data_IF_424756241387
#
_entry.id   IF_424756241387
#
_cell.length_a   1.000
_cell.length_b   1.000
_cell.length_c   1.000
_cell.angle_alpha   90.00
_cell.angle_beta   90.00
_cell.angle_gamma   90.00
#
_symmetry.space_group_name_H-M   'P 1'
#
loop_
_entity.id
_entity.type
_entity.pdbx_description
1 polymer ?
#
# COMPACT_ATOMS: atom_id res chain seq x y z
N UNK A 1 -1.88 -18.52 -6.38
CA UNK A 1 -0.74 -18.46 -6.86
C UNK A 1 0.39 -17.74 -6.35
N UNK A 2 1.13 -17.74 -6.12
CA UNK A 2 2.25 -16.90 -6.02
C UNK A 2 2.86 -16.28 -6.65
N UNK A 3 2.73 -14.55 -7.58
CA UNK A 3 3.20 -14.28 -8.47
C UNK A 3 4.38 -13.33 -7.54
N UNK A 4 6.02 -13.52 -8.25
CA UNK A 4 6.77 -12.95 -7.24
C UNK A 4 6.52 -10.82 -8.59
N UNK A 5 7.87 -10.38 -7.63
CA UNK A 5 7.77 -9.14 -8.57
C UNK A 5 8.41 -9.36 -9.48
N UNK A 6 7.87 -9.36 -10.78
CA UNK A 6 7.79 -9.21 -12.06
C UNK A 6 8.99 -8.33 -12.50
N UNK A 7 9.04 -8.78 -13.90
CA UNK A 7 9.94 -7.68 -14.25
C UNK A 7 9.04 -6.37 -14.76
N UNK A 8 7.99 -6.87 -15.42
CA UNK A 8 7.09 -5.57 -15.79
C UNK A 8 6.67 -4.57 -14.92
N UNK A 9 6.78 -5.31 -13.01
CA UNK A 9 6.23 -4.54 -12.22
C UNK A 9 7.23 -3.69 -11.52
N UNK A 10 8.42 -4.09 -11.73
CA UNK A 10 9.70 -3.91 -11.58
C UNK A 10 9.77 -1.97 -12.73
N UNK A 11 9.85 -2.76 -13.66
CA UNK A 11 9.78 -1.20 -14.94
C UNK A 11 8.62 -0.41 -13.65
N UNK A 12 7.43 -0.70 -14.13
CA UNK A 12 6.77 0.25 -13.30
C UNK A 12 6.84 0.95 -12.05
N UNK A 13 7.40 0.12 -11.38
CA UNK A 13 8.01 0.71 -10.24
C UNK A 13 9.13 2.22 -10.24
N UNK A 14 10.11 1.29 -11.69
CA UNK A 14 10.78 2.86 -11.58
C UNK A 14 10.37 4.08 -12.78
N UNK A 15 9.39 3.78 -13.46
CA UNK A 15 8.57 4.90 -14.39
C UNK A 15 7.88 5.93 -12.85
N UNK A 16 7.22 5.33 -12.29
CA UNK A 16 6.63 5.85 -11.30
C UNK A 16 7.55 6.51 -10.39
N UNK A 17 9.25 6.10 -9.40
CA UNK A 17 10.06 7.00 -9.47
C UNK A 17 10.34 7.96 -9.89
N UNK A 18 10.25 7.65 -11.37
CA UNK A 18 10.88 8.80 -12.28
C UNK A 18 9.54 10.40 -12.32
N UNK A 19 8.84 9.35 -12.36
CA UNK A 19 7.44 10.36 -12.42
C UNK A 19 7.46 11.65 -11.38
N UNK A 20 7.56 10.90 -10.36
CA UNK A 20 7.24 11.65 -9.13
C UNK A 20 8.75 12.82 -8.87
N UNK A 21 9.73 12.20 -9.10
CA UNK A 21 10.88 13.04 -8.71
C UNK A 21 11.18 14.12 -9.72
N UNK A 22 10.90 13.80 -11.68
CA UNK A 22 10.79 15.10 -12.24
C UNK A 22 9.45 15.68 -11.61
N UNK A 23 8.46 15.35 -11.33
CA UNK A 23 7.38 16.44 -11.02
C UNK A 23 7.98 17.29 -9.82
N UNK A 24 8.20 16.95 -8.61
CA UNK A 24 8.98 17.39 -7.66
C UNK A 24 9.52 18.30 -8.30
N UNK A 25 11.07 17.98 -9.12
CA UNK A 25 11.87 19.02 -9.64
C UNK A 25 11.52 20.26 -10.16
N UNK A 26 10.60 19.88 -11.06
CA UNK A 26 9.48 21.07 -11.75
C UNK A 26 8.59 21.63 -10.91
N UNK A 27 8.20 21.80 -9.61
CA UNK A 27 7.53 22.38 -8.97
C UNK A 27 8.88 22.79 -8.13
N UNK A 28 9.98 22.35 -7.90
CA UNK A 28 10.98 22.95 -7.21
C UNK A 28 11.31 24.17 -7.85
N UNK A 29 11.73 23.93 -9.07
CA UNK A 29 11.98 25.07 -10.42
C UNK A 29 11.22 26.54 -10.00
N UNK A 30 10.05 25.87 -9.79
CA UNK A 30 8.70 27.01 -9.88
C UNK A 30 9.05 27.72 -8.57
N UNK A 31 9.45 27.12 -7.58
CA UNK A 31 9.67 28.33 -6.41
C UNK A 31 8.96 27.53 -5.24
N UNK A 32 8.43 26.41 -5.63
CA UNK A 32 7.39 25.37 -4.72
C UNK A 32 8.23 24.08 -4.09
N UNK A 33 8.68 24.41 -2.64
CA UNK A 33 9.16 23.35 -2.22
C UNK A 33 8.30 21.61 -2.22
N UNK A 34 9.12 21.19 -2.65
CA UNK A 34 8.37 19.00 -2.84
C UNK A 34 9.56 18.33 -2.60
N UNK A 35 8.90 17.45 -1.64
CA UNK A 35 10.07 15.99 -1.76
C UNK A 35 9.24 14.89 -2.36
N UNK A 36 9.62 14.17 -2.93
CA UNK A 36 9.13 13.32 -3.87
C UNK A 36 9.24 11.88 -2.98
N UNK A 37 8.07 11.20 -2.39
CA UNK A 37 8.34 10.28 -1.39
C UNK A 37 7.85 9.35 -2.46
N UNK A 38 8.61 7.85 -3.01
CA UNK A 38 8.90 7.17 -3.79
C UNK A 38 7.99 5.87 -3.33
N UNK A 39 7.42 4.92 -4.28
CA UNK A 39 6.73 3.57 -3.89
C UNK A 39 7.28 2.61 -2.96
N UNK A 40 8.70 2.78 -3.21
CA UNK A 40 9.62 1.68 -2.35
C UNK A 40 10.67 2.81 -1.72
N UNK A 41 11.52 2.33 -0.64
CA UNK A 41 12.21 3.01 0.00
C UNK A 41 12.84 1.98 0.75
N UNK A 42 14.16 1.20 0.56
CA UNK A 42 14.73 0.53 0.60
C UNK A 42 15.88 0.37 1.99
N UNK A 43 16.32 1.58 2.22
CA UNK A 43 16.75 2.56 3.74
C UNK A 43 16.28 2.22 4.37
N UNK A 44 14.48 2.42 4.49
CA UNK A 44 13.90 2.60 5.95
C UNK A 44 13.25 0.95 5.97
N UNK A 45 12.97 0.25 5.17
CA UNK A 45 13.10 -1.31 5.68
C UNK A 45 14.01 -1.70 6.32
N UNK A 46 15.30 -1.43 6.39
CA UNK A 46 16.06 -1.69 7.27
C UNK A 46 16.78 -1.18 8.82
N UNK A 47 15.38 -0.17 8.74
CA UNK A 47 15.53 0.79 10.22
C UNK A 47 15.01 -0.11 11.41
N UNK A 48 15.58 0.03 12.64
CA UNK A 48 15.05 -0.89 13.61
C UNK A 48 13.91 -0.69 14.07
N UNK A 49 13.39 0.75 13.97
CA UNK A 49 11.91 1.00 13.86
C UNK A 49 10.94 0.50 12.95
N UNK A 50 10.87 0.80 11.80
CA UNK A 50 10.53 -0.58 11.07
C UNK A 50 10.66 -2.01 11.29
N UNK A 51 11.23 -2.42 11.88
CA UNK A 51 11.61 -4.20 12.04
C UNK A 51 10.57 -4.24 13.26
N UNK A 52 10.71 -3.02 14.01
CA UNK A 52 9.82 -3.26 15.78
C UNK A 52 8.39 -3.26 15.08
N UNK A 53 8.16 -2.50 14.40
CA UNK A 53 6.82 -1.68 14.01
C UNK A 53 6.15 -2.27 12.80
N UNK A 54 6.48 -3.08 11.52
CA UNK A 54 6.04 -2.94 10.61
C UNK A 54 5.63 -1.55 10.13
N UNK A 55 5.32 -0.28 10.59
CA UNK A 55 5.27 1.16 10.25
C UNK A 55 6.09 1.88 9.52
N UNK A 56 5.78 2.80 8.38
CA UNK A 56 6.64 3.39 7.59
C UNK A 56 6.33 4.76 8.20
N UNK A 57 7.50 5.81 8.04
CA UNK A 57 7.23 7.09 8.99
C UNK A 57 6.01 7.77 7.85
N UNK A 58 5.76 7.64 6.30
CA UNK A 58 4.84 7.80 5.74
C UNK A 58 4.16 6.73 4.78
N UNK A 59 2.87 7.23 4.93
CA UNK A 59 1.88 5.93 4.37
C UNK A 59 1.05 6.51 3.45
N UNK A 60 1.48 6.19 1.89
CA UNK A 60 0.84 6.62 0.94
C UNK A 60 -0.41 5.64 0.58
N UNK A 61 -1.14 4.53 1.59
CA UNK A 61 -2.23 4.28 1.73
C UNK A 61 -3.19 5.08 2.44
N UNK A 62 -3.23 5.69 3.38
CA UNK A 62 -3.53 6.63 4.40
C UNK A 62 -3.74 7.56 3.68
N UNK A 63 -2.73 8.60 2.56
CA UNK A 63 -2.91 9.38 2.42
C UNK A 63 -4.13 9.30 0.94
N UNK A 64 -4.19 8.03 0.18
CA UNK A 64 -4.91 7.68 -0.86
C UNK A 64 -6.35 8.06 -0.23
N UNK A 65 -6.89 7.31 1.02
CA UNK A 65 -8.50 7.91 1.42
C UNK A 65 -8.54 9.49 1.80
N UNK A 66 -7.86 10.16 2.51
CA UNK A 66 -8.02 11.24 2.93
C UNK A 66 -7.76 12.16 1.79
N UNK A 67 -7.57 11.76 0.64
CA UNK A 67 -7.57 12.35 -0.92
C UNK A 67 -8.64 12.28 -1.04
N UNK A 68 -9.94 11.21 -1.04
CA UNK A 68 -11.21 10.57 -1.63
C UNK A 68 -10.65 10.10 -2.93
N UNK A 69 -9.45 9.02 -2.60
CA UNK A 69 -9.51 8.51 -4.16
C UNK A 69 -9.82 6.96 -3.41
N UNK A 70 -9.62 6.46 -2.22
CA UNK A 70 -10.23 5.30 -2.17
C UNK A 70 -10.50 4.98 -0.48
N UNK A 71 -10.61 3.85 -0.46
CA UNK A 71 -10.22 3.15 1.06
C UNK A 71 -9.45 2.30 1.41
N UNK A 72 -9.16 1.89 2.96
CA UNK A 72 -8.47 0.71 3.33
C UNK A 72 -9.25 -0.44 3.48
N UNK A 73 -9.09 -1.25 2.61
CA UNK A 73 -9.47 -2.73 3.06
C UNK A 73 -9.89 -3.28 4.50
N UNK A 74 -10.33 -4.70 4.68
CA UNK A 74 -9.52 -5.46 5.81
C UNK A 74 -8.75 -6.38 5.76
N UNK A 75 -7.59 -6.44 4.35
CA UNK A 75 -6.61 -6.63 4.77
C UNK A 75 -4.99 -5.56 4.28
N UNK A 76 -5.64 -4.52 5.24
CA UNK A 76 -4.75 -3.42 5.21
C UNK A 76 -4.01 -2.33 3.96
N UNK A 77 -4.75 -3.00 2.89
CA UNK A 77 -4.30 -2.43 1.71
C UNK A 77 -5.23 -1.50 1.09
N UNK A 78 -5.01 -0.51 0.03
CA UNK A 78 -5.52 0.75 -0.40
C UNK A 78 -6.28 0.04 -1.08
N UNK A 79 -7.53 0.36 -1.69
CA UNK A 79 -8.42 0.14 -2.90
C UNK A 79 -9.03 1.51 -3.65
N UNK A 80 -8.24 1.29 -4.58
CA UNK A 80 -8.62 2.70 -5.47
C UNK A 80 -10.33 2.57 -6.22
N UNK A 81 -10.96 3.76 -5.79
CA UNK A 81 -12.32 3.80 -6.66
C UNK A 81 -12.31 3.79 -8.40
N UNK A 82 -11.32 4.23 -9.22
CA UNK A 82 -11.28 3.87 -10.05
C UNK A 82 -10.26 2.94 -10.81
N UNK A 83 -9.19 2.37 -10.06
CA UNK A 83 -8.10 1.25 -10.61
C UNK A 83 -8.34 0.28 -9.62
N UNK A 84 -8.77 0.15 -8.66
CA UNK A 84 -9.11 -1.22 -7.52
C UNK A 84 -7.89 -1.29 -6.78
N UNK A 85 -7.25 -2.37 -6.72
CA UNK A 85 -7.15 -3.05 -5.66
C UNK A 85 -5.42 -3.48 -6.15
N UNK A 86 -5.41 -3.08 -7.48
CA UNK A 86 -3.99 -3.69 -8.52
C UNK A 86 -3.35 -2.67 -8.77
N UNK A 87 -2.66 -1.24 -8.06
CA UNK A 87 -1.59 -0.23 -8.10
C UNK A 87 -0.32 -0.36 -7.07
N UNK A 88 0.20 0.36 -7.59
CA UNK A 88 1.48 1.25 -6.80
C UNK A 88 0.75 2.69 -6.71
N UNK A 89 1.20 3.12 -5.55
CA UNK A 89 1.35 4.66 -4.76
C UNK A 89 2.27 5.16 -4.74
N UNK A 90 2.67 6.38 -5.15
CA UNK A 90 3.63 7.21 -5.07
C UNK A 90 2.91 9.12 -4.13
N UNK A 91 3.85 9.63 -3.63
CA UNK A 91 3.55 10.92 -3.19
C UNK A 91 4.80 12.07 -2.91
N UNK A 92 3.43 12.83 -3.70
CA UNK A 92 4.59 14.59 -3.54
C UNK A 92 4.38 15.10 -2.03
N UNK A 93 5.19 15.22 -1.14
CA UNK A 93 5.11 16.83 -0.24
C UNK A 93 4.90 17.54 -0.94
N UNK A 94 4.54 18.91 -0.76
CA UNK A 94 4.60 20.22 -1.39
C UNK A 94 3.97 20.93 -0.16
N UNK A 95 5.30 22.48 -0.06
CA UNK A 95 4.97 23.42 0.98
C UNK A 95 4.07 24.82 -0.10
N UNK A 96 2.69 24.07 -0.45
CA UNK A 96 1.95 24.87 -1.04
C UNK A 96 0.44 24.32 -0.66
N UNK A 97 -0.53 25.69 -0.54
CA UNK A 97 -2.00 25.16 0.23
C UNK A 97 -2.54 24.57 -0.80
N UNK A 98 -2.76 23.31 -1.04
CA UNK A 98 -3.64 22.18 -1.80
C UNK A 98 -5.28 22.01 -1.43
N UNK A 99 -6.19 22.36 -1.97
CA UNK A 99 -6.99 22.44 -1.77
C UNK A 99 -7.95 21.09 -2.30
N UNK A 100 -8.13 19.91 -1.20
CA UNK A 100 -8.68 18.58 -1.94
C UNK A 100 -10.39 18.78 -2.74
N UNK A 101 -9.57 17.59 -4.13
CA UNK A 101 -10.91 17.67 -5.50
C UNK A 101 -12.11 17.07 -4.43
N UNK A 102 -11.62 15.95 -3.71
CA UNK A 102 -13.02 14.98 -3.07
C UNK A 102 -13.06 14.89 -1.84
N UNK A 103 -14.06 14.94 -1.15
CA UNK A 103 -14.11 14.57 0.34
C UNK A 103 -13.43 13.32 0.42
N UNK A 104 -12.97 13.22 1.71
CA UNK A 104 -12.40 11.93 2.46
C UNK A 104 -13.11 11.19 2.23
N UNK A 105 -12.72 9.90 1.90
CA UNK A 105 -13.23 8.41 2.46
C UNK A 105 -12.83 7.99 3.80
N UNK A 106 -13.22 8.24 4.91
CA UNK A 106 -13.14 7.83 6.34
C UNK A 106 -13.25 6.44 6.91
N UNK A 107 -14.06 5.36 5.93
CA UNK A 107 -14.60 4.47 6.40
C UNK A 107 -14.29 3.38 5.19
N UNK A 108 -14.38 2.10 5.34
CA UNK A 108 -13.50 1.02 4.55
C UNK A 108 -15.34 0.87 3.70
N UNK A 109 -15.43 0.40 2.81
CA UNK A 109 -16.53 0.17 2.07
C UNK A 109 -16.52 -1.48 1.11
N UNK A 110 -15.77 -2.32 2.15
CA UNK A 110 -15.58 -3.82 2.15
C UNK A 110 -17.12 -4.17 2.48
N UNK A 111 -17.94 -3.73 3.41
CA UNK A 111 -19.21 -4.23 3.46
C UNK A 111 -19.10 -5.57 4.27
N UNK A 112 -20.29 -6.36 3.92
CA UNK A 112 -20.01 -7.82 4.28
C UNK A 112 -18.63 -8.37 3.21
N UNK A 113 -18.29 -8.28 2.72
CA UNK A 113 -17.25 -9.14 1.64
C UNK A 113 -16.19 -9.60 2.83
N UNK A 114 -15.47 -10.45 2.69
CA UNK A 114 -14.79 -11.39 3.16
C UNK A 114 -13.55 -12.09 2.61
N UNK A 115 -13.66 -11.88 1.09
CA UNK A 115 -13.02 -13.01 0.17
C UNK A 115 -11.46 -12.77 0.58
N UNK A 116 -10.98 -11.74 0.84
CA UNK A 116 -9.57 -11.73 1.33
C UNK A 116 -9.16 -11.86 2.29
N UNK A 117 -10.22 -12.13 3.35
CA UNK A 117 -9.99 -12.24 5.05
C UNK A 117 -9.93 -13.63 4.74
N UNK A 118 -10.60 -14.85 4.18
CA UNK A 118 -11.17 -15.77 4.66
C UNK A 118 -9.85 -16.68 3.05
N UNK A 119 -9.23 -15.94 2.38
CA UNK A 119 -8.25 -16.23 1.41
C UNK A 119 -6.59 -16.32 2.36
N UNK A 120 -6.53 -15.80 3.13
CA UNK A 120 -5.07 -15.09 3.31
C UNK A 120 -5.00 -16.47 4.39
N UNK A 121 -3.65 -17.04 4.10
CA UNK A 121 -3.26 -17.94 4.32
C UNK A 121 -2.30 -17.72 5.60
N UNK A 122 -2.32 -16.38 6.12
CA UNK A 122 -1.41 -16.09 7.25
C UNK A 122 -2.99 -15.69 8.08
N UNK A 123 -3.95 -15.81 7.83
CA UNK A 123 -5.39 -15.40 8.73
C UNK A 123 -4.91 -14.24 9.49
N UNK A 124 -4.02 -13.15 8.72
CA UNK A 124 -3.63 -11.71 9.31
C UNK A 124 -4.79 -11.16 9.29
N UNK A 125 -5.63 -10.96 8.68
CA UNK A 125 -6.97 -10.11 8.73
C UNK A 125 -8.43 -10.33 9.54
N UNK A 126 -8.64 -9.80 10.58
CA UNK A 126 -9.64 -9.89 11.25
C UNK A 126 -11.09 -10.23 10.72
N UNK A 127 -11.10 -9.68 9.68
CA UNK A 127 -12.51 -8.86 9.15
C UNK A 127 -13.35 -7.93 9.87
N UNK A 128 -12.63 -7.42 10.18
CA UNK A 128 -13.05 -6.04 10.98
C UNK A 128 -12.70 -4.80 9.98
N UNK A 129 -13.87 -4.08 9.79
CA UNK A 129 -13.97 -2.98 8.91
C UNK A 129 -12.84 -1.71 9.34
N UNK A 130 -11.92 -0.77 8.50
CA UNK A 130 -11.51 0.13 8.79
C UNK A 130 -12.10 1.36 8.82
N UNK A 131 -12.06 2.15 9.73
CA UNK A 131 -12.45 3.57 9.60
C UNK A 131 -11.22 4.25 10.16
N UNK A 132 -10.71 6.10 10.37
CA UNK A 132 -9.62 6.35 10.63
C UNK A 132 -9.88 6.60 12.06
N UNK A 133 -10.18 6.03 12.97
CA UNK A 133 -9.92 6.39 14.00
C UNK A 133 -9.61 4.51 14.58
N UNK A 134 -9.62 3.47 13.69
CA UNK A 134 -9.41 2.20 13.90
C UNK A 134 -7.78 2.32 13.80
N UNK A 135 -6.85 1.67 14.66
CA UNK A 135 -5.17 1.00 14.55
C UNK A 135 -5.31 0.01 13.80
N UNK A 136 -4.19 -0.13 12.72
CA UNK A 136 -4.19 -1.13 12.24
C UNK A 136 -4.14 -2.43 12.70
N UNK A 137 -3.13 -2.57 14.13
CA UNK A 137 -3.51 -3.66 14.59
C UNK A 137 -4.56 -4.07 15.22
N UNK A 138 -5.60 -3.59 15.33
CA UNK A 138 -7.09 -4.25 15.53
C UNK A 138 -7.48 -4.68 14.38
N UNK A 139 -7.09 -4.40 13.06
CA UNK A 139 -8.23 -5.37 12.39
C UNK A 139 -7.02 -6.40 11.34
N UNK A 140 -5.96 -6.10 11.76
CA UNK A 140 -4.79 -6.53 10.61
C UNK A 140 -3.51 -6.75 11.36
N UNK A 141 -2.77 -8.05 11.32
CA UNK A 141 -1.77 -8.33 11.79
C UNK A 141 -0.27 -8.59 11.15
N UNK A 142 0.39 -7.31 11.02
CA UNK A 142 1.24 -7.13 9.94
C UNK A 142 2.53 -8.28 9.96
N UNK A 143 2.72 -8.68 11.28
CA UNK A 143 3.62 -9.59 11.38
C UNK A 143 3.22 -10.88 11.05
N UNK A 144 2.22 -11.74 11.39
CA UNK A 144 1.57 -13.14 11.02
C UNK A 144 1.57 -12.73 9.38
N UNK A 145 1.22 -11.68 8.98
CA UNK A 145 1.55 -11.58 6.77
C UNK A 145 2.64 -11.51 6.92
N UNK A 146 3.65 -10.73 6.91
CA UNK A 146 5.59 -10.63 6.40
C UNK A 146 5.45 -11.80 7.21
N UNK A 147 5.50 -12.90 7.90
CA UNK A 147 6.13 -14.69 8.21
C UNK A 147 5.73 -15.43 7.10
N UNK A 148 4.27 -15.12 7.45
CA UNK A 148 3.66 -15.89 5.78
C UNK A 148 4.38 -15.99 4.58
N UNK A 149 4.01 -14.41 4.47
CA UNK A 149 4.69 -14.03 3.06
C UNK A 149 5.99 -14.66 2.63
N UNK A 150 7.04 -14.47 3.33
CA UNK A 150 8.41 -14.81 3.54
C UNK A 150 8.83 -16.41 3.11
N UNK A 151 7.60 -17.16 4.26
CA UNK A 151 7.79 -18.34 4.05
C UNK A 151 7.07 -19.14 2.40
N UNK A 152 6.44 -18.29 2.00
CA UNK A 152 5.70 -18.75 0.62
C UNK A 152 6.85 -18.14 -0.08
N UNK A 153 7.46 -16.92 0.02
CA UNK A 153 8.55 -16.97 -1.04
C UNK A 153 9.45 -17.91 -1.16
N UNK A 154 9.99 -17.96 0.39
CA UNK A 154 11.30 -19.19 0.41
C UNK A 154 10.81 -20.11 -0.42
N UNK A 155 9.70 -20.72 -0.21
CA UNK A 155 9.09 -21.82 -0.82
C UNK A 155 8.90 -22.55 -2.32
N UNK A 156 9.43 -20.85 -2.65
CA UNK A 156 8.50 -20.89 -4.54
C UNK A 156 10.18 -20.54 -5.34
N UNK A 157 11.06 -19.59 -4.59
CA UNK A 157 12.19 -19.27 -5.13
C UNK A 157 13.41 -19.28 -4.38
N UNK A 158 13.37 -20.15 -3.54
CA UNK A 158 14.53 -20.54 -1.97
C UNK A 158 15.35 -19.37 -1.69
N UNK A 159 14.65 -17.75 -2.03
CA UNK A 159 14.82 -16.57 -1.19
C UNK A 159 13.87 -16.55 -0.37
N UNK A 160 14.43 -15.51 0.92
CA UNK A 160 13.20 -15.23 1.85
C UNK A 160 13.22 -13.60 2.19
N UNK A 161 13.36 -12.99 1.23
CA UNK A 161 13.73 -11.58 0.80
C UNK A 161 12.35 -11.06 0.57
N UNK A 162 11.35 -11.56 0.09
CA UNK A 162 9.96 -10.87 -0.15
C UNK A 162 8.88 -11.19 0.79
N UNK A 163 8.51 -9.38 1.07
CA UNK A 163 7.47 -9.96 2.45
C UNK A 163 6.17 -9.24 1.93
N UNK A 164 5.80 -9.29 0.54
CA UNK A 164 4.70 -9.74 0.16
C UNK A 164 4.10 -11.26 -1.03
N UNK A 165 2.98 -11.38 -0.75
CA UNK A 165 2.10 -13.00 -1.58
C UNK A 165 1.48 -12.40 -2.13
N UNK A 166 0.54 -11.41 -2.03
CA UNK A 166 -0.16 -11.42 -3.15
C UNK A 166 -1.40 -11.45 -3.17
N UNK A 167 -1.63 -12.56 -2.72
CA UNK A 167 -3.19 -13.23 -2.43
C UNK A 167 -4.53 -12.47 -2.03
N UNK A 168 -4.10 -11.58 -1.00
CA UNK A 168 -5.26 -10.85 -1.23
C UNK A 168 -5.97 -9.77 -1.87
N UNK A 169 -4.57 -9.18 -2.39
CA UNK A 169 -4.99 -8.64 -4.14
C UNK A 169 -5.90 -9.49 -5.51
N UNK A 170 -5.18 -10.54 -5.70
CA UNK A 170 -5.54 -11.31 -6.64
C UNK A 170 -7.18 -11.77 -6.47
N UNK A 171 -7.78 -12.05 -5.34
CA UNK A 171 -8.84 -12.55 -5.15
C UNK A 171 -10.11 -11.43 -4.83
N UNK A 172 -9.31 -10.12 -4.89
CA UNK A 172 -9.79 -9.02 -4.41
C UNK A 172 -11.24 -8.85 -5.68
N UNK A 173 -12.48 -8.75 -5.39
CA UNK A 173 -13.60 -8.42 -6.70
C UNK A 173 -13.38 -6.55 -6.98
N UNK A 174 -13.00 -5.73 -6.27
CA UNK A 174 -13.02 -4.66 -6.74
C UNK A 174 -12.20 -4.47 -8.04
N UNK A 175 -12.31 -3.63 -8.77
CA UNK A 175 -11.43 -3.59 -10.11
C UNK A 175 -11.04 -4.38 -11.17
N UNK A 176 -12.21 -5.78 -10.99
CA UNK A 176 -12.31 -6.68 -11.56
C UNK A 176 -13.53 -5.93 -13.07
N UNK A 177 -13.10 -5.61 -14.40
CA UNK A 177 -14.35 -5.13 -14.83
C UNK A 177 -14.32 -6.59 -16.23
#
# INVERSE_FOLDING_TARGET
MYEPVNSEMQEKIVELICLVTDLAAKLNALGVRSLPITPTSNQLYRSPEYTRTLRHYFSHKMVGPRAGLGWIRKSDLFISVKFGPRLRLASILVDYPLKPLTPPIDRSRCGKCNVCVEACPARAATGKLWNIKVDRDEFYDAYKCRDKAREISLAATGQNDDEICGICIAVCPSGRK
#
